data_IF_412847933562
#
_entry.id   IF_412847933562
#
_cell.length_a   1.000
_cell.length_b   1.000
_cell.length_c   1.000
_cell.angle_alpha   90.00
_cell.angle_beta   90.00
_cell.angle_gamma   90.00
#
_symmetry.space_group_name_H-M   'P 1'
#
loop_
_entity.id
_entity.type
_entity.pdbx_description
1 polymer ?
#
# COMPACT_ATOMS: atom_id res chain seq x y z
N UNK A 1 -62.78 -15.21 9.34
CA UNK A 1 -61.90 -14.44 8.42
C UNK A 1 -60.53 -14.69 8.88
N UNK A 2 -59.96 -14.52 7.89
CA UNK A 2 -58.45 -15.45 7.57
C UNK A 2 -56.94 -14.64 8.51
N UNK A 3 -56.50 -15.63 9.13
CA UNK A 3 -55.02 -15.06 10.00
C UNK A 3 -54.45 -14.37 8.50
N UNK A 4 -53.20 -13.51 8.78
CA UNK A 4 -52.18 -13.46 8.20
C UNK A 4 -51.40 -12.04 8.99
N UNK A 5 -49.72 -11.72 8.97
CA UNK A 5 -48.94 -10.68 9.50
C UNK A 5 -48.65 -11.11 10.96
N UNK A 6 -47.71 -11.69 11.17
CA UNK A 6 -46.28 -11.38 11.17
C UNK A 6 -45.05 -12.12 10.60
N UNK A 7 -44.70 -11.56 9.30
CA UNK A 7 -43.75 -12.37 8.68
C UNK A 7 -42.35 -11.17 8.20
N UNK A 8 -42.94 -9.99 8.18
CA UNK A 8 -42.26 -9.15 7.50
C UNK A 8 -41.39 -8.33 8.42
N UNK A 9 -41.52 -8.74 9.85
CA UNK A 9 -40.41 -8.10 10.78
C UNK A 9 -39.28 -8.63 11.49
N UNK A 10 -39.16 -10.16 10.88
CA UNK A 10 -37.76 -11.04 11.08
C UNK A 10 -37.27 -11.12 9.37
N UNK A 11 -37.87 -10.50 8.33
CA UNK A 11 -36.52 -10.43 7.50
C UNK A 11 -35.20 -8.67 7.27
N UNK A 12 -35.47 -8.05 7.93
CA UNK A 12 -34.67 -7.19 8.10
C UNK A 12 -33.16 -7.53 9.16
N UNK A 13 -33.61 -8.38 10.16
CA UNK A 13 -32.22 -8.57 11.01
C UNK A 13 -31.18 -9.61 10.26
N UNK A 14 -31.52 -10.31 9.60
CA UNK A 14 -30.54 -10.73 8.88
C UNK A 14 -29.31 -10.42 8.12
N UNK A 15 -29.61 -9.39 6.81
CA UNK A 15 -28.50 -8.49 6.25
C UNK A 15 -27.38 -8.20 6.61
N UNK A 16 -27.45 -8.08 7.94
CA UNK A 16 -26.01 -7.06 8.94
C UNK A 16 -25.06 -8.06 9.35
N UNK A 17 -25.08 -9.23 9.05
CA UNK A 17 -24.16 -10.30 9.75
C UNK A 17 -22.77 -10.59 8.68
N UNK A 18 -22.98 -10.34 7.78
CA UNK A 18 -21.83 -10.58 6.12
C UNK A 18 -20.88 -9.82 5.80
N UNK A 19 -20.88 -8.60 7.14
CA UNK A 19 -19.91 -7.56 6.45
C UNK A 19 -18.44 -7.54 7.25
N UNK A 20 -18.49 -8.58 8.57
CA UNK A 20 -17.23 -8.35 9.38
C UNK A 20 -16.25 -9.48 9.15
N UNK A 21 -16.23 -10.06 7.78
CA UNK A 21 -15.19 -11.02 7.62
C UNK A 21 -14.22 -10.35 6.61
N UNK A 22 -14.42 -9.66 5.97
CA UNK A 22 -13.29 -8.84 5.27
C UNK A 22 -13.07 -7.54 5.91
N UNK A 23 -12.94 -7.26 6.75
CA UNK A 23 -12.38 -5.93 7.78
C UNK A 23 -11.40 -7.00 8.84
N UNK A 24 -11.50 -7.88 9.41
CA UNK A 24 -10.61 -8.79 9.89
C UNK A 24 -9.34 -9.16 9.16
N UNK A 25 -9.36 -9.73 7.76
CA UNK A 25 -8.56 -10.22 7.21
C UNK A 25 -7.71 -8.52 7.20
N UNK A 26 -7.91 -7.64 6.54
CA UNK A 26 -7.18 -5.98 6.94
C UNK A 26 -6.88 -5.51 8.10
N UNK A 27 -7.70 -5.77 9.15
CA UNK A 27 -6.72 -5.45 10.47
C UNK A 27 -5.77 -6.01 10.70
N UNK A 28 -5.82 -7.56 10.31
CA UNK A 28 -4.72 -8.22 10.70
C UNK A 28 -3.52 -7.99 10.14
N UNK A 29 -3.42 -7.53 8.65
CA UNK A 29 -2.29 -7.10 7.77
C UNK A 29 -2.00 -6.02 8.33
N UNK A 30 -2.91 -5.00 8.91
CA UNK A 30 -2.43 -3.80 9.64
C UNK A 30 -1.82 -3.93 11.20
N UNK A 31 -1.82 -5.15 11.89
CA UNK A 31 -1.31 -4.79 12.72
C UNK A 31 -0.32 -5.71 13.04
N UNK A 32 0.18 -6.33 11.88
CA UNK A 32 1.84 -6.86 11.53
C UNK A 32 2.57 -6.25 10.76
N UNK A 33 2.09 -5.51 9.57
CA UNK A 33 2.61 -4.47 9.49
C UNK A 33 3.61 -3.71 10.23
N UNK A 34 2.80 -2.88 11.66
CA UNK A 34 3.09 -2.13 12.60
C UNK A 34 4.63 -2.84 13.37
N UNK A 35 4.33 -4.34 13.65
CA UNK A 35 5.38 -5.19 14.06
C UNK A 35 6.09 -5.24 12.67
N UNK A 36 6.59 -5.43 12.04
CA UNK A 36 7.53 -5.77 10.64
C UNK A 36 7.98 -4.31 11.08
N UNK A 37 7.24 -3.00 10.86
CA UNK A 37 8.20 -1.78 11.30
C UNK A 37 9.26 -1.29 12.24
N UNK A 38 8.61 -2.32 13.48
CA UNK A 38 9.60 -2.31 14.17
C UNK A 38 10.97 -3.20 14.37
N UNK A 39 11.44 -3.71 13.60
CA UNK A 39 12.18 -4.88 13.90
C UNK A 39 13.56 -5.01 12.49
N UNK A 40 13.55 -4.36 11.63
CA UNK A 40 14.47 -4.64 10.94
C UNK A 40 15.44 -3.51 10.83
N UNK A 41 17.00 -4.24 11.63
CA UNK A 41 17.88 -2.90 10.81
C UNK A 41 18.77 -4.20 9.07
N UNK A 42 19.07 -3.32 8.75
CA UNK A 42 19.40 -3.56 7.42
C UNK A 42 18.47 -4.46 6.07
N UNK A 43 18.37 -4.22 5.29
CA UNK A 43 17.60 -3.96 4.01
C UNK A 43 17.40 -5.88 3.98
N UNK A 44 16.74 -6.16 4.11
CA UNK A 44 15.96 -7.44 4.16
C UNK A 44 15.13 -7.92 3.35
N UNK A 45 15.23 -8.63 2.11
CA UNK A 45 14.69 -9.46 1.18
C UNK A 45 13.15 -10.28 2.03
N UNK A 46 12.05 -10.33 1.99
CA UNK A 46 11.01 -10.87 2.58
C UNK A 46 9.49 -10.68 1.56
N UNK A 47 8.78 -11.86 2.05
CA UNK A 47 7.26 -11.89 1.73
C UNK A 47 6.76 -12.31 2.87
N UNK A 48 5.32 -11.47 2.96
CA UNK A 48 4.10 -12.25 3.22
C UNK A 48 3.13 -13.01 2.70
N UNK A 49 2.73 -14.27 3.08
CA UNK A 49 2.43 -14.91 2.64
C UNK A 49 0.87 -14.79 3.01
N UNK A 50 0.00 -15.01 2.32
CA UNK A 50 -1.64 -15.60 2.61
C UNK A 50 -2.08 -15.69 3.94
N UNK A 51 -1.14 -16.67 4.55
CA UNK A 51 -1.24 -16.96 6.01
C UNK A 51 -0.81 -16.32 6.73
N UNK A 52 -0.04 -14.59 6.33
CA UNK A 52 0.15 -14.31 7.10
C UNK A 52 1.70 -14.66 8.12
N UNK A 53 2.33 -15.48 7.36
CA UNK A 53 4.28 -15.35 7.90
C UNK A 53 4.48 -15.30 6.80
N UNK A 54 5.63 -14.62 7.50
CA UNK A 54 6.85 -13.95 6.64
C UNK A 54 7.89 -14.55 6.51
N UNK A 55 8.30 -15.18 5.44
CA UNK A 55 9.86 -15.39 5.29
C UNK A 55 10.77 -14.51 4.13
N UNK A 56 12.16 -14.85 5.21
CA UNK A 56 12.85 -13.51 4.60
C UNK A 56 13.98 -14.44 3.86
N UNK A 57 14.63 -14.06 2.83
CA UNK A 57 15.22 -14.37 1.96
C UNK A 57 16.62 -13.11 1.44
N UNK A 58 17.24 -13.77 1.26
CA UNK A 58 18.98 -12.99 0.59
C UNK A 58 18.42 -12.28 -0.55
N UNK A 59 17.80 -12.45 -1.60
CA UNK A 59 17.38 -11.88 -2.95
C UNK A 59 15.68 -12.31 -3.40
N UNK A 60 15.28 -11.56 -3.53
CA UNK A 60 13.92 -11.65 -4.09
C UNK A 60 14.23 -10.86 -5.61
N UNK A 61 13.66 -11.70 -6.30
CA UNK A 61 14.12 -10.92 -7.36
C UNK A 61 12.31 -11.17 -8.60
N UNK A 62 12.10 -9.82 -9.16
CA UNK A 62 10.94 -10.01 -10.26
C UNK A 62 11.67 -10.01 -11.79
N UNK A 63 10.85 -11.33 -11.82
CA UNK A 63 10.67 -12.03 -13.47
C UNK A 63 10.03 -12.18 -14.24
N UNK A 64 9.78 -11.42 -15.12
CA UNK A 64 9.01 -10.79 -16.10
C UNK A 64 9.45 -11.28 -17.71
N UNK A 65 8.92 -11.80 -18.25
CA UNK A 65 9.31 -12.54 -19.62
C UNK A 65 7.85 -13.41 -20.14
N UNK A 66 8.03 -12.62 -21.75
CA UNK A 66 6.69 -13.25 -22.41
C UNK A 66 6.56 -14.28 -22.70
N UNK A 67 7.00 -15.48 -21.94
CA UNK A 67 6.89 -16.65 -21.89
C UNK A 67 6.62 -17.56 -20.73
N UNK A 68 6.69 -16.54 -19.64
CA UNK A 68 6.88 -16.85 -18.39
C UNK A 68 5.87 -16.09 -17.28
N UNK A 69 4.86 -16.14 -16.90
CA UNK A 69 4.05 -15.82 -15.73
C UNK A 69 5.20 -15.00 -14.74
N UNK A 70 4.38 -14.08 -14.37
CA UNK A 70 5.20 -13.09 -13.52
C UNK A 70 5.51 -13.56 -12.10
N UNK A 71 6.75 -13.78 -11.61
CA UNK A 71 6.62 -14.36 -10.22
C UNK A 71 8.32 -14.18 -9.42
N UNK A 72 8.25 -13.82 -8.42
CA UNK A 72 9.34 -13.64 -7.18
C UNK A 72 10.21 -14.69 -7.48
N UNK A 73 11.16 -14.53 -7.86
CA UNK A 73 12.82 -15.66 -7.55
C UNK A 73 13.51 -15.26 -6.62
N UNK A 74 12.92 -16.20 -5.45
CA UNK A 74 13.79 -16.14 -4.01
C UNK A 74 14.84 -16.93 -3.98
N UNK A 75 16.16 -16.19 -3.97
CA UNK A 75 17.31 -16.76 -3.85
C UNK A 75 18.19 -17.50 -4.99
N UNK A 76 17.85 -17.50 -6.22
CA UNK A 76 17.89 -18.06 -7.35
C UNK A 76 16.63 -19.59 -7.79
N UNK A 77 16.38 -19.71 -7.07
CA UNK A 77 15.89 -21.16 -6.81
C UNK A 77 14.09 -21.11 -7.04
N UNK A 78 13.53 -20.82 -5.35
CA UNK A 78 12.36 -20.51 -5.21
C UNK A 78 11.59 -19.41 -6.14
N UNK A 79 10.24 -20.16 -6.60
CA UNK A 79 9.53 -19.05 -7.16
C UNK A 79 8.24 -18.57 -6.37
N UNK A 80 7.87 -18.08 -6.34
CA UNK A 80 6.77 -17.28 -5.53
C UNK A 80 5.85 -16.02 -6.36
N UNK A 81 4.52 -16.83 -6.18
CA UNK A 81 3.65 -16.07 -7.36
C UNK A 81 2.56 -15.00 -6.57
N UNK A 82 2.18 -14.12 -7.28
CA UNK A 82 1.09 -12.96 -6.65
C UNK A 82 -0.08 -13.59 -5.91
N UNK A 83 -0.12 -15.25 -5.96
CA UNK A 83 -2.10 -15.67 -5.63
C UNK A 83 -1.19 -15.65 -4.33
N UNK A 84 0.37 -15.98 -3.78
CA UNK A 84 0.55 -16.91 -2.54
C UNK A 84 1.50 -15.79 -1.36
N UNK A 85 0.73 -14.47 -1.58
CA UNK A 85 1.49 -13.31 -0.82
C UNK A 85 0.58 -12.61 -0.98
N UNK A 86 0.65 -11.42 -0.11
CA UNK A 86 -0.01 -10.26 0.29
C UNK A 86 1.14 -9.32 0.73
N UNK A 87 2.10 -9.58 0.76
CA UNK A 87 3.09 -8.02 0.55
C UNK A 87 4.80 -8.72 0.23
N UNK A 88 5.61 -7.89 -0.21
CA UNK A 88 7.30 -8.19 -0.16
C UNK A 88 8.29 -7.19 -0.61
N UNK A 89 8.82 -7.52 0.19
CA UNK A 89 10.08 -6.44 -0.54
C UNK A 89 11.26 -7.14 -1.08
N UNK A 90 11.55 -6.69 -2.46
CA UNK A 90 12.51 -6.57 -2.84
C UNK A 90 13.86 -5.98 -2.38
N UNK A 91 14.60 -5.52 -3.43
CA UNK A 91 16.04 -4.84 -3.37
C UNK A 91 15.58 -3.34 -3.66
N UNK A 92 14.74 -3.24 -4.54
CA UNK A 92 13.82 -1.84 -5.33
C UNK A 92 12.94 -1.32 -4.56
N UNK A 93 11.88 -2.00 -3.63
CA UNK A 93 10.93 -1.54 -3.25
C UNK A 93 10.26 -2.44 -2.12
N UNK A 94 9.15 -2.09 -1.71
CA UNK A 94 8.09 -2.53 -0.72
C UNK A 94 6.93 -2.74 -1.65
N UNK A 95 6.19 -3.90 -1.71
CA UNK A 95 5.22 -3.97 -2.75
C UNK A 95 4.05 -4.32 -1.56
N UNK A 96 2.53 -4.27 -1.57
CA UNK A 96 1.57 -5.01 -1.56
C UNK A 96 0.66 -5.17 -2.20
N UNK A 97 -0.29 -6.20 -1.84
CA UNK A 97 -1.53 -6.92 -2.75
C UNK A 97 -3.04 -5.89 -2.94
N UNK A 98 -2.85 -5.56 -4.18
CA UNK A 98 -3.98 -4.55 -4.24
C UNK A 98 -5.11 -5.00 -4.56
N UNK A 99 -5.31 -6.19 -4.33
CA UNK A 99 -6.91 -7.09 -3.81
C UNK A 99 -7.75 -6.83 -2.84
N UNK A 100 -6.76 -5.96 -1.39
CA UNK A 100 -7.47 -5.92 -0.77
C UNK A 100 -8.25 -4.02 -0.08
N UNK A 101 -7.77 -3.37 -1.43
CA UNK A 101 -8.30 -1.75 -1.85
C UNK A 101 -9.57 -1.51 -1.56
N UNK A 102 -10.15 -0.97 -1.06
CA UNK A 102 -11.41 -0.13 -0.57
C UNK A 102 -12.32 -0.27 -2.21
N UNK A 103 -11.28 1.12 -3.03
CA UNK A 103 -12.16 0.77 -4.28
C UNK A 103 -11.13 1.30 -5.39
N UNK A 104 -11.03 1.49 -6.12
CA UNK A 104 -9.82 1.23 -7.47
C UNK A 104 -9.40 0.16 -7.44
N UNK A 105 -8.47 -0.73 -8.20
CA UNK A 105 -8.18 -1.79 -8.90
C UNK A 105 -8.19 -2.57 -10.09
N UNK A 106 -7.84 -1.95 -11.27
CA UNK A 106 -8.24 -1.82 -12.55
C UNK A 106 -6.84 -3.47 -12.49
N UNK A 107 -7.69 -4.36 -13.19
CA UNK A 107 -6.91 -5.75 -13.67
C UNK A 107 -5.80 -5.54 -14.37
N UNK A 108 -4.82 -5.37 -13.66
CA UNK A 108 -3.28 -5.23 -15.10
C UNK A 108 -2.79 -6.82 -14.80
N UNK A 109 -2.80 -6.86 -15.97
CA UNK A 109 -1.36 -8.02 -16.08
C UNK A 109 -0.10 -7.99 -16.20
N UNK A 110 0.30 -6.49 -16.47
CA UNK A 110 1.43 -5.94 -16.52
C UNK A 110 2.11 -5.93 -14.96
N UNK A 111 3.15 -7.00 -15.57
CA UNK A 111 4.41 -6.61 -14.22
C UNK A 111 5.62 -5.72 -15.33
N UNK A 112 6.03 -4.45 -15.27
CA UNK A 112 6.58 -3.80 -15.21
C UNK A 112 7.83 -3.61 -14.13
N UNK A 113 7.47 -3.27 -13.44
CA UNK A 113 7.92 -2.87 -12.04
C UNK A 113 7.34 -3.75 -10.64
N UNK A 114 6.71 -4.50 -10.96
CA UNK A 114 5.88 -5.21 -9.80
C UNK A 114 5.24 -6.52 -10.21
N UNK A 115 5.34 -7.39 -9.07
CA UNK A 115 4.22 -8.57 -9.22
C UNK A 115 2.41 -8.01 -10.13
N UNK A 116 2.05 -8.58 -11.10
CA UNK A 116 0.78 -7.86 -11.29
C UNK A 116 -0.14 -7.59 -9.88
N UNK A 117 -1.06 -7.22 -10.01
CA UNK A 117 -1.90 -6.89 -9.22
C UNK A 117 -1.63 -6.37 -7.68
N UNK A 118 -0.20 -5.80 -7.78
CA UNK A 118 0.78 -5.13 -6.24
C UNK A 118 0.77 -3.68 -6.70
N UNK A 119 1.00 -2.85 -5.79
CA UNK A 119 1.06 -1.87 -5.67
C UNK A 119 2.58 -1.54 -4.72
N UNK A 120 3.46 -0.39 -5.33
CA UNK A 120 4.56 0.25 -4.54
C UNK A 120 4.76 1.14 -3.75
N UNK A 121 5.11 0.97 -2.94
CA UNK A 121 5.65 2.24 -1.56
C UNK A 121 6.42 3.18 -2.38
N UNK A 122 5.94 4.59 -2.72
CA UNK A 122 6.33 5.66 -2.86
C UNK A 122 7.04 6.42 -2.00
N UNK A 123 6.29 6.54 -0.63
CA UNK A 123 6.70 7.51 0.50
C UNK A 123 6.03 6.39 1.85
N UNK A 124 6.59 6.36 3.07
CA UNK A 124 6.73 5.46 3.72
C UNK A 124 6.97 6.49 5.26
N UNK A 125 5.91 6.02 6.08
CA UNK A 125 5.88 6.76 7.54
C UNK A 125 4.42 7.21 8.23
N UNK A 126 4.27 8.08 8.60
CA UNK A 126 2.34 8.03 8.77
C UNK A 126 1.25 8.10 7.79
N UNK A 127 1.68 8.72 6.88
CA UNK A 127 1.63 8.68 5.71
C UNK A 127 2.16 7.54 4.45
N UNK A 128 1.69 6.79 4.65
CA UNK A 128 1.97 5.80 3.16
C UNK A 128 1.30 6.21 2.12
N UNK A 129 2.19 6.24 0.89
CA UNK A 129 1.75 6.35 -0.29
C UNK A 129 2.15 5.18 -1.93
N UNK A 130 0.73 4.75 -2.24
CA UNK A 130 1.19 3.73 -2.58
C UNK A 130 1.08 4.43 -4.27
N UNK A 131 1.69 3.56 -5.06
CA UNK A 131 1.44 3.70 -6.73
C UNK A 131 1.32 2.10 -7.61
N UNK A 132 -0.01 1.59 -8.09
CA UNK A 132 -0.31 0.84 -9.26
C UNK A 132 -0.41 1.33 -10.88
N UNK A 133 0.52 0.49 -11.26
CA UNK A 133 0.36 0.90 -12.74
C UNK A 133 -0.40 -0.03 -13.22
N UNK A 134 -0.87 0.15 -14.38
CA UNK A 134 -2.08 -1.00 -15.08
C UNK A 134 -2.09 0.04 -16.78
N UNK A 135 -2.32 -1.15 -17.76
CA UNK A 135 -2.34 -0.86 -18.99
C UNK A 135 -3.69 -0.84 -18.97
N UNK A 136 -4.19 0.15 -19.63
CA UNK A 136 -5.26 0.54 -20.38
C UNK A 136 -5.00 0.98 -22.18
N UNK A 137 -5.39 -0.07 -22.70
CA UNK A 137 -5.45 -0.56 -23.73
C UNK A 137 -4.05 -0.23 -24.04
N UNK A 138 -3.48 1.11 -25.25
CA UNK A 138 -1.83 1.46 -25.52
C UNK A 138 -1.05 2.02 -24.48
N UNK A 139 -1.56 2.25 -23.48
CA UNK A 139 -1.41 3.66 -22.44
C UNK A 139 -1.14 2.67 -20.57
N UNK A 140 -0.02 3.00 -20.00
CA UNK A 140 0.22 2.79 -18.90
C UNK A 140 0.34 3.68 -17.80
N UNK A 141 -1.49 3.71 -17.10
CA UNK A 141 -1.68 4.39 -15.86
C UNK A 141 -1.00 3.96 -14.65
N UNK A 142 -0.83 5.28 -14.31
CA UNK A 142 -0.58 5.77 -12.30
C UNK A 142 -1.69 5.37 -11.49
N UNK A 143 -2.14 4.14 -10.58
CA UNK A 143 -3.29 4.41 -10.10
C UNK A 143 -2.57 4.33 -8.28
N UNK A 144 -3.11 5.52 -7.60
CA UNK A 144 -2.53 6.03 -6.91
C UNK A 144 -3.45 5.63 -5.32
N UNK A 145 -2.71 5.32 -4.36
CA UNK A 145 -3.46 5.00 -2.86
C UNK A 145 -2.95 5.74 -1.90
N UNK A 146 -3.21 5.69 -0.76
CA UNK A 146 -3.24 6.29 0.47
C UNK A 146 -3.46 5.51 2.16
N UNK A 147 -2.71 5.53 2.39
CA UNK A 147 -2.64 5.48 3.92
C UNK A 147 -2.25 5.85 5.16
N UNK A 148 -3.05 6.26 6.37
CA UNK A 148 -3.15 6.62 7.16
C UNK A 148 -2.23 5.33 8.49
N UNK A 149 -1.02 5.55 9.10
CA UNK A 149 -0.34 4.98 9.99
C UNK A 149 -0.34 3.16 9.42
N UNK A 150 -1.18 2.42 10.39
CA UNK A 150 -1.64 1.52 9.95
C UNK A 150 -3.41 0.82 9.61
N UNK A 151 -3.59 2.06 8.77
CA UNK A 151 -5.11 1.93 8.85
C UNK A 151 -5.79 0.83 7.36
N UNK A 152 -6.70 1.53 6.73
CA UNK A 152 -6.83 0.80 5.33
C UNK A 152 -6.21 1.59 4.33
N UNK A 153 -6.11 1.03 3.38
CA UNK A 153 -5.25 1.64 1.81
C UNK A 153 -6.30 2.20 1.02
N UNK A 154 -6.66 3.42 0.75
CA UNK A 154 -7.66 3.51 0.06
C UNK A 154 -7.40 4.29 -1.56
N UNK A 155 -8.10 4.48 -2.02
CA UNK A 155 -7.60 5.47 -3.57
C UNK A 155 -7.13 6.64 -2.67
N UNK A 156 -6.32 6.97 -3.68
CA UNK A 156 -6.12 8.75 -4.01
C UNK A 156 -7.52 9.28 -4.39
N UNK A 157 -7.88 9.98 -3.49
CA UNK A 157 -8.60 11.36 -3.81
C UNK A 157 -8.28 12.65 -3.49
N UNK A 158 -8.30 13.98 -4.01
CA UNK A 158 -8.00 15.56 -3.57
C UNK A 158 -8.36 15.40 -2.11
N UNK A 159 -9.83 14.91 -2.07
CA UNK A 159 -10.35 14.93 -0.68
C UNK A 159 -9.73 14.30 0.62
N UNK A 160 -9.85 12.95 0.40
CA UNK A 160 -8.98 12.01 1.20
C UNK A 160 -7.30 12.49 1.91
N UNK A 161 -7.22 13.23 0.64
CA UNK A 161 -5.68 13.68 0.66
C UNK A 161 -5.84 15.14 1.75
N UNK A 162 -6.61 15.73 1.53
CA UNK A 162 -6.93 17.48 2.25
C UNK A 162 -7.45 16.66 3.94
N UNK A 163 -8.07 15.83 3.73
CA UNK A 163 -8.69 15.28 5.36
C UNK A 163 -8.03 14.39 5.81
N UNK A 164 -6.49 13.52 5.56
CA UNK A 164 -5.40 13.17 6.04
C UNK A 164 -4.45 13.98 6.67
N UNK A 165 -4.30 15.37 5.99
CA UNK A 165 -3.26 16.51 5.71
C UNK A 165 -3.42 17.49 6.73
N UNK A 166 -4.90 17.58 6.86
CA UNK A 166 -5.29 18.64 7.53
C UNK A 166 -4.65 19.22 8.94
N UNK A 167 -4.16 18.79 9.47
CA UNK A 167 -3.74 19.08 10.86
C UNK A 167 -2.11 19.41 10.60
N UNK A 168 -1.60 19.64 9.87
CA UNK A 168 -0.10 19.75 9.07
C UNK A 168 -0.45 20.65 8.16
N UNK A 169 -0.19 22.30 8.47
CA UNK A 169 -0.12 23.16 7.60
C UNK A 169 0.48 23.82 6.72
N UNK A 170 2.08 23.11 6.99
CA UNK A 170 2.97 23.03 6.19
C UNK A 170 2.71 21.89 4.92
N UNK A 171 2.22 20.65 5.10
CA UNK A 171 1.85 19.88 4.14
C UNK A 171 0.70 20.59 3.17
N UNK A 172 -0.09 20.60 3.99
CA UNK A 172 -1.75 21.08 3.59
C UNK A 172 -0.98 22.36 2.54
N UNK A 173 -0.11 23.73 2.47
CA UNK A 173 -0.13 24.62 2.01
C UNK A 173 0.84 23.73 0.52
N UNK A 174 1.59 23.14 0.94
CA UNK A 174 2.48 22.58 -0.20
C UNK A 174 1.59 21.82 -1.13
N UNK A 175 0.39 21.17 -0.70
CA UNK A 175 -0.43 20.21 -1.13
C UNK A 175 -0.74 21.05 -1.77
N UNK A 176 -1.36 21.95 -1.69
CA UNK A 176 -2.68 23.20 -2.45
C UNK A 176 -1.95 24.13 -3.63
N UNK A 177 -0.72 24.47 -3.19
CA UNK A 177 -0.48 25.44 -4.03
C UNK A 177 0.53 24.97 -5.24
N UNK A 178 0.67 23.76 -5.01
CA UNK A 178 1.46 22.87 -6.42
C UNK A 178 0.89 21.60 -7.25
N UNK A 179 -0.98 21.87 -6.88
CA UNK A 179 -1.35 20.71 -7.41
C UNK A 179 -2.15 21.38 -9.27
N UNK A 180 -1.09 22.12 -10.05
CA UNK A 180 -1.25 22.52 -10.97
C UNK A 180 -0.37 22.41 -12.09
N UNK A 181 1.07 22.41 -10.76
CA UNK A 181 2.34 22.90 -11.61
C UNK A 181 3.54 21.51 -11.04
N UNK A 182 2.98 20.75 -10.50
CA UNK A 182 3.61 19.71 -10.16
C UNK A 182 3.17 18.42 -10.69
N UNK A 183 3.67 17.23 -11.34
CA UNK A 183 3.15 16.25 -11.64
C UNK A 183 2.69 15.01 -10.51
N UNK A 184 1.59 14.72 -10.86
CA UNK A 184 0.66 13.97 -9.38
C UNK A 184 1.67 13.05 -8.69
N UNK A 185 2.34 12.51 -9.24
CA UNK A 185 3.71 11.27 -8.74
C UNK A 185 4.61 12.13 -7.66
N UNK A 186 5.44 12.83 -8.12
CA UNK A 186 6.13 14.09 -7.16
C UNK A 186 5.11 14.75 -5.80
N UNK A 187 4.29 15.36 -6.52
CA UNK A 187 3.43 16.02 -5.99
C UNK A 187 3.02 15.09 -4.45
N UNK A 188 2.23 13.82 -4.81
CA UNK A 188 1.96 13.15 -3.52
C UNK A 188 3.36 12.62 -2.46
N UNK A 189 4.08 12.28 -3.08
CA UNK A 189 5.37 11.63 -2.35
C UNK A 189 6.15 12.84 -1.86
N UNK A 190 6.14 14.12 -2.15
CA UNK A 190 7.01 14.91 -1.25
C UNK A 190 5.87 15.74 -0.18
N UNK A 191 4.27 15.77 -0.32
CA UNK A 191 3.49 16.34 0.94
C UNK A 191 3.45 14.97 1.95
N UNK A 192 3.53 13.95 1.46
CA UNK A 192 3.29 12.51 2.58
C UNK A 192 4.88 12.89 3.27
N UNK A 193 5.94 13.23 2.57
CA UNK A 193 7.83 13.56 3.41
C UNK A 193 7.49 14.70 4.05
N UNK A 194 6.68 15.85 3.87
CA UNK A 194 6.36 16.72 4.73
C UNK A 194 5.39 16.22 5.90
N UNK A 195 4.32 15.79 5.91
CA UNK A 195 3.85 15.25 6.88
C UNK A 195 4.69 14.42 7.48
N UNK A 196 4.76 13.15 6.93
CA UNK A 196 5.64 12.35 8.02
C UNK A 196 7.28 12.83 8.62
N UNK A 197 7.53 14.05 8.03
CA UNK A 197 8.91 14.90 8.68
C UNK A 197 8.34 15.06 10.06
N UNK A 198 7.36 16.43 9.89
CA UNK A 198 6.50 17.04 11.11
C UNK A 198 5.88 16.22 11.76
N UNK A 199 5.52 15.08 11.54
CA UNK A 199 5.08 13.75 12.48
C UNK A 199 6.04 13.39 13.34
N UNK A 200 7.43 12.99 12.89
CA UNK A 200 8.33 12.53 13.72
C UNK A 200 9.40 13.33 14.48
N UNK A 201 9.11 14.45 13.83
CA UNK A 201 10.19 15.83 14.73
C UNK A 201 9.26 15.70 16.04
N UNK A 202 7.57 15.32 16.20
CA UNK A 202 6.86 15.64 17.51
C UNK A 202 7.03 14.00 17.94
N UNK A 203 7.17 13.25 17.43
CA UNK A 203 7.43 11.91 17.84
C UNK A 203 8.33 10.77 17.55
N UNK A 204 9.50 11.50 18.36
CA UNK A 204 10.53 11.02 17.72
C UNK A 204 10.90 8.95 18.13
N UNK A 205 10.29 8.74 19.31
CA UNK A 205 10.51 7.15 19.16
C UNK A 205 9.64 6.68 18.37
N UNK A 206 8.87 7.55 17.32
CA UNK A 206 8.18 6.86 16.14
C UNK A 206 8.67 6.61 14.38
N UNK A 207 10.07 7.04 15.07
CA UNK A 207 11.04 7.13 13.90
C UNK A 207 11.33 6.15 13.72
N UNK A 208 10.98 5.27 12.37
CA UNK A 208 11.69 4.10 11.72
C UNK A 208 12.84 4.95 10.60
N UNK A 209 14.05 4.75 10.94
CA UNK A 209 14.92 5.14 9.52
C UNK A 209 14.76 4.83 8.17
N UNK A 210 14.39 3.17 8.54
CA UNK A 210 14.22 2.24 7.10
C UNK A 210 13.06 2.96 5.93
N UNK A 211 12.10 3.36 7.13
CA UNK A 211 10.91 3.69 6.48
C UNK A 211 11.11 5.27 5.09
N UNK A 212 12.38 5.78 5.52
CA UNK A 212 13.12 6.86 4.74
C UNK A 212 14.04 6.67 3.50
N UNK A 213 14.47 5.15 3.86
CA UNK A 213 15.52 4.85 2.75
C UNK A 213 15.40 4.63 1.26
N UNK A 214 14.26 4.73 0.78
CA UNK A 214 13.79 4.49 -0.63
C UNK A 214 13.47 6.14 -1.33
N UNK A 215 13.90 7.10 -0.07
CA UNK A 215 13.45 8.49 -0.90
C UNK A 215 14.73 9.31 -1.05
N UNK A 216 16.19 7.92 -2.06
CA UNK A 216 16.84 8.61 -2.52
C UNK A 216 18.19 9.17 -1.97
N UNK A 217 19.10 8.28 -1.94
CA UNK A 217 20.12 8.67 -1.49
C UNK A 217 20.95 10.00 -1.17
N UNK A 218 20.99 10.93 -0.86
CA UNK A 218 21.57 12.30 -1.07
C UNK A 218 22.88 11.77 -1.01
N UNK A 219 23.46 12.21 -1.98
CA UNK A 219 24.81 12.21 -2.53
C UNK A 219 25.44 13.53 -1.32
N UNK A 220 26.28 13.38 -0.49
CA UNK A 220 27.26 13.98 0.45
C UNK A 220 27.58 14.69 -0.18
N UNK A 221 27.18 16.51 -0.55
CA UNK A 221 27.81 17.76 -0.88
C UNK A 221 29.27 17.31 -0.28
N UNK A 222 30.84 17.20 -0.97
CA UNK A 222 31.76 17.41 -1.55
C UNK A 222 31.92 18.96 -1.35
#
# INVERSE_FOLDING_TARGET
MKKLIPFILLLFTGILILGSCTNSKQAAVNRKMALLESKLPSYQCFVELTDGTIRNFTTLVLVTSIYKSPHLLADGKIKIYSTDIISYQNKDHFAIAAAGFSYGGHKSKIASETLPGFAVRIAAGRLNVYIKKYKNDHTVIDEFFLQEGNGQVLAYTPELMDALIKNNPEALDFYNNNRRQVKLTKQLKLTARIFNNAYFELNPESFDPNAVAFSGKRKPKK
#
